data_IF_217958571929
#
_entry.id   IF_217958571929
#
_cell.length_a   1.000
_cell.length_b   1.000
_cell.length_c   1.000
_cell.angle_alpha   90.00
_cell.angle_beta   90.00
_cell.angle_gamma   90.00
#
_symmetry.space_group_name_H-M   'P 1'
#
loop_
_entity.id
_entity.type
_entity.pdbx_description
1 polymer ?
#
# COMPACT_ATOMS: atom_id res chain seq x y z
N UNK A 1 -34.67 19.01 -8.13
CA UNK A 1 -34.31 17.67 -7.99
C UNK A 1 -33.27 17.48 -6.99
N UNK A 2 -33.16 16.35 -6.32
CA UNK A 2 -32.63 15.56 -5.54
C UNK A 2 -31.08 15.02 -5.90
N UNK A 3 -30.18 15.88 -5.09
CA UNK A 3 -29.25 15.53 -5.18
C UNK A 3 -28.27 13.97 -5.38
N UNK A 4 -28.31 13.19 -6.25
CA UNK A 4 -28.21 11.80 -6.06
C UNK A 4 -26.92 11.50 -4.93
N UNK A 5 -26.92 10.62 -3.72
CA UNK A 5 -25.90 10.58 -2.79
C UNK A 5 -24.79 9.93 -3.95
N UNK A 6 -23.58 10.77 -3.16
CA UNK A 6 -22.03 10.59 -3.65
C UNK A 6 -21.87 9.31 -3.38
N UNK A 7 -22.04 8.29 -2.75
CA UNK A 7 -21.70 6.58 -2.43
C UNK A 7 -22.74 5.95 -3.65
N UNK A 8 -23.70 6.42 -3.39
CA UNK A 8 -24.83 5.68 -4.82
C UNK A 8 -23.89 5.66 -5.99
N UNK A 9 -23.52 6.94 -6.33
CA UNK A 9 -23.18 6.97 -7.90
C UNK A 9 -21.49 6.67 -8.16
N UNK A 10 -20.50 6.60 -6.97
CA UNK A 10 -19.29 5.94 -6.93
C UNK A 10 -19.69 4.24 -7.47
N UNK A 11 -20.81 4.05 -6.59
CA UNK A 11 -21.40 2.01 -6.55
C UNK A 11 -21.95 1.89 -7.87
N UNK A 12 -22.86 3.20 -8.90
CA UNK A 12 -22.75 2.86 -10.18
C UNK A 12 -21.90 3.62 -11.24
N UNK A 13 -20.93 4.02 -11.17
CA UNK A 13 -19.72 3.96 -11.41
C UNK A 13 -18.91 2.58 -11.54
N UNK A 14 -19.05 2.05 -10.20
CA UNK A 14 -18.34 0.44 -10.44
C UNK A 14 -19.21 -0.22 -11.67
N UNK A 15 -20.37 -0.67 -11.07
CA UNK A 15 -21.07 -1.34 -11.56
C UNK A 15 -21.05 -1.11 -13.73
N UNK A 16 -21.35 0.02 -13.66
CA UNK A 16 -20.85 0.71 -15.63
C UNK A 16 -20.00 -0.35 -15.43
N UNK A 17 -18.82 0.13 -15.69
CA UNK A 17 -17.32 -0.48 -15.38
C UNK A 17 -17.24 -2.19 -15.82
N UNK A 18 -17.75 -2.43 -14.74
CA UNK A 18 -18.45 -4.36 -14.78
C UNK A 18 -18.91 -4.55 -15.82
N UNK A 19 -19.95 -3.88 -16.30
CA UNK A 19 -20.84 -3.98 -17.34
C UNK A 19 -20.19 -3.53 -18.58
N UNK A 20 -18.81 -3.57 -18.79
CA UNK A 20 -18.72 -3.14 -20.12
C UNK A 20 -18.72 -1.31 -20.95
N UNK A 21 -19.64 -0.85 -20.17
CA UNK A 21 -20.01 0.92 -20.08
C UNK A 21 -18.98 1.34 -20.57
N UNK A 22 -18.70 2.53 -21.96
CA UNK A 22 -17.37 3.11 -22.13
C UNK A 22 -17.19 3.98 -20.86
N UNK A 23 -15.92 3.88 -20.53
CA UNK A 23 -14.86 4.79 -19.69
C UNK A 23 -14.79 6.06 -19.81
N UNK A 24 -15.40 6.53 -21.18
CA UNK A 24 -15.13 7.80 -21.98
C UNK A 24 -16.62 8.46 -21.55
N UNK A 25 -17.51 7.90 -21.55
CA UNK A 25 -18.96 8.22 -21.19
C UNK A 25 -18.92 8.34 -19.49
N UNK A 26 -18.43 7.18 -18.78
CA UNK A 26 -18.30 7.37 -17.34
C UNK A 26 -17.79 8.60 -16.80
N UNK A 27 -16.91 9.31 -17.49
CA UNK A 27 -15.64 10.49 -17.12
C UNK A 27 -16.43 11.65 -16.30
N UNK A 28 -16.90 12.14 -17.50
CA UNK A 28 -18.15 13.48 -17.06
C UNK A 28 -19.29 13.06 -15.56
N UNK A 29 -19.75 11.61 -15.82
CA UNK A 29 -20.42 11.25 -14.76
C UNK A 29 -19.64 11.43 -13.18
N UNK A 30 -18.22 10.66 -13.31
CA UNK A 30 -17.32 11.12 -12.54
C UNK A 30 -17.03 12.41 -11.69
N UNK A 31 -16.38 13.38 -12.70
CA UNK A 31 -16.61 14.88 -12.49
C UNK A 31 -17.77 15.11 -11.57
N UNK A 32 -18.94 15.09 -11.94
CA UNK A 32 -20.23 15.95 -11.48
C UNK A 32 -20.35 14.95 -9.86
N UNK A 33 -19.65 13.86 -9.59
CA UNK A 33 -19.35 14.01 -8.22
C UNK A 33 -19.29 14.69 -7.36
N UNK A 34 -20.02 15.30 -6.14
CA UNK A 34 -19.84 16.67 -5.23
C UNK A 34 -18.76 16.02 -4.45
N UNK A 35 -19.12 15.14 -3.54
CA UNK A 35 -17.47 14.50 -2.55
C UNK A 35 -16.29 14.14 -3.08
N UNK A 36 -15.63 15.11 -2.31
CA UNK A 36 -14.27 14.94 -3.22
C UNK A 36 -13.55 13.09 -2.67
N UNK A 37 -14.23 12.97 -1.11
CA UNK A 37 -13.66 10.97 -1.27
C UNK A 37 -14.11 10.36 -2.22
N UNK A 38 -15.49 10.27 -2.63
CA UNK A 38 -16.01 9.45 -3.78
C UNK A 38 -16.01 9.54 -4.75
N UNK A 39 -15.41 11.11 -5.45
CA UNK A 39 -14.76 11.34 -6.76
C UNK A 39 -13.36 11.04 -7.23
N UNK A 40 -12.56 11.29 -5.84
CA UNK A 40 -11.09 10.25 -6.02
C UNK A 40 -11.24 9.43 -6.18
N UNK A 41 -12.07 8.22 -5.19
CA UNK A 41 -11.95 7.02 -5.48
C UNK A 41 -12.76 6.62 -6.99
N UNK A 42 -13.50 7.19 -7.36
CA UNK A 42 -14.25 6.76 -8.62
C UNK A 42 -13.18 6.81 -9.94
N UNK A 43 -12.49 8.08 -9.83
CA UNK A 43 -11.45 7.92 -11.20
C UNK A 43 -10.26 7.18 -10.89
N UNK A 44 -10.21 6.53 -9.59
CA UNK A 44 -8.84 5.38 -8.94
C UNK A 44 -9.76 4.07 -9.87
N UNK A 45 -11.08 4.15 -9.71
CA UNK A 45 -11.42 2.80 -10.68
C UNK A 45 -11.80 3.03 -12.38
N UNK A 46 -11.88 4.50 -12.42
CA UNK A 46 -11.99 4.39 -14.11
C UNK A 46 -10.43 4.04 -14.91
N UNK A 47 -9.48 4.80 -13.87
CA UNK A 47 -7.98 4.49 -14.36
C UNK A 47 -7.28 3.23 -15.22
N UNK A 48 -7.90 1.93 -14.55
CA UNK A 48 -7.52 0.84 -15.40
C UNK A 48 -8.62 0.37 -16.86
N UNK A 49 -9.21 1.14 -17.07
CA UNK A 49 -10.40 1.33 -18.55
C UNK A 49 -9.82 2.21 -19.04
N UNK A 50 -8.97 3.49 -18.97
CA UNK A 50 -8.68 4.85 -20.24
C UNK A 50 -7.31 3.92 -20.49
N UNK A 51 -7.26 4.22 -21.70
CA UNK A 51 -6.09 4.29 -22.90
C UNK A 51 -4.90 4.92 -22.09
N UNK A 52 -3.60 4.22 -22.10
CA UNK A 52 -2.84 4.46 -20.83
C UNK A 52 -1.73 5.92 -21.75
N UNK A 53 -2.24 6.09 -23.03
CA UNK A 53 -1.76 7.75 -23.77
C UNK A 53 -2.97 8.59 -23.90
N UNK A 54 -4.01 7.96 -23.36
CA UNK A 54 -4.93 9.43 -23.36
C UNK A 54 -5.00 10.65 -22.08
N UNK A 55 -5.45 11.86 -22.93
CA UNK A 55 -5.33 12.90 -22.26
C UNK A 55 -6.49 12.88 -20.86
N UNK A 56 -7.13 11.58 -20.90
CA UNK A 56 -8.42 11.71 -19.89
C UNK A 56 -8.09 10.82 -18.65
N UNK A 57 -6.87 9.81 -19.28
CA UNK A 57 -5.98 9.13 -17.77
C UNK A 57 -5.56 10.53 -16.81
N UNK A 58 -4.41 11.20 -17.73
CA UNK A 58 -3.75 12.03 -17.35
C UNK A 58 -4.70 13.27 -16.13
N UNK A 59 -5.63 13.21 -17.22
CA UNK A 59 -6.32 14.73 -16.29
C UNK A 59 -7.30 13.40 -14.83
N UNK A 60 -7.47 12.29 -15.15
CA UNK A 60 -8.19 11.40 -13.83
C UNK A 60 -7.07 11.29 -13.00
N UNK A 61 -5.82 10.96 -13.12
CA UNK A 61 -5.01 11.05 -12.05
C UNK A 61 -4.49 12.05 -11.31
N UNK A 62 -4.82 13.26 -11.91
CA UNK A 62 -4.80 14.68 -11.74
C UNK A 62 -5.38 15.06 -11.02
N UNK A 63 -6.51 14.76 -10.90
CA UNK A 63 -8.13 15.15 -10.26
C UNK A 63 -8.49 14.15 -9.07
N UNK A 64 -8.06 12.70 -8.98
CA UNK A 64 -7.59 11.76 -7.73
C UNK A 64 -6.78 12.59 -6.85
N UNK A 65 -5.64 12.52 -7.21
CA UNK A 65 -4.65 13.32 -6.50
C UNK A 65 -5.10 14.55 -6.02
N UNK A 66 -5.75 15.77 -6.33
CA UNK A 66 -6.18 17.10 -5.72
C UNK A 66 -7.89 16.87 -5.00
N UNK A 67 -8.71 15.61 -5.17
CA UNK A 67 -9.35 15.49 -4.33
C UNK A 67 -8.95 14.41 -3.47
N UNK A 68 -8.14 13.98 -3.09
CA UNK A 68 -7.48 13.16 -1.52
C UNK A 68 -7.66 15.03 -0.99
N UNK A 69 -6.49 15.84 -1.60
CA UNK A 69 -6.44 17.09 -0.49
C UNK A 69 -7.35 17.59 0.14
N UNK A 70 -8.82 17.67 -0.94
CA UNK A 70 -10.17 18.41 -0.51
C UNK A 70 -10.78 17.54 0.86
N UNK A 71 -10.28 16.23 0.97
CA UNK A 71 -10.99 15.48 1.63
C UNK A 71 -10.78 16.24 3.25
N UNK A 72 -11.73 16.78 4.13
CA UNK A 72 -11.23 17.66 5.28
C UNK A 72 -10.75 16.39 6.59
N UNK A 73 -11.49 15.18 6.83
CA UNK A 73 -11.39 14.53 7.62
C UNK A 73 -10.06 13.52 7.59
N UNK A 74 -8.78 13.69 8.25
CA UNK A 74 -7.88 13.11 8.21
C UNK A 74 -8.20 11.67 8.22
N UNK A 75 -8.94 10.81 9.37
CA UNK A 75 -9.29 9.85 9.20
C UNK A 75 -10.14 9.14 7.96
N UNK A 76 -10.87 9.97 7.36
CA UNK A 76 -11.05 10.06 6.24
C UNK A 76 -10.33 9.62 4.79
N UNK A 77 -9.38 10.46 5.00
CA UNK A 77 -8.40 10.73 3.94
C UNK A 77 -7.33 9.25 4.12
N UNK A 78 -7.01 8.79 5.05
CA UNK A 78 -6.35 7.21 5.60
C UNK A 78 -7.43 6.60 5.31
N UNK A 79 -9.00 6.50 5.13
CA UNK A 79 -9.45 5.00 4.61
C UNK A 79 -9.45 5.49 3.25
N UNK A 80 -9.28 6.69 2.34
CA UNK A 80 -9.29 6.69 0.81
C UNK A 80 -8.23 6.13 0.80
N UNK A 81 -7.43 6.63 1.09
CA UNK A 81 -5.52 5.93 0.52
C UNK A 81 -5.84 4.50 0.31
N UNK A 82 -6.59 4.15 1.89
CA UNK A 82 -6.03 2.35 1.88
C UNK A 82 -6.88 1.65 1.10
N UNK A 83 -8.41 2.36 0.35
CA UNK A 83 -8.99 1.67 -0.36
C UNK A 83 -8.51 1.94 -1.70
N UNK A 84 -7.68 2.91 -1.90
CA UNK A 84 -7.03 2.95 -3.40
C UNK A 84 -6.18 2.17 -3.72
N UNK A 85 -4.88 2.01 -2.80
CA UNK A 85 -4.19 1.14 -2.63
C UNK A 85 -4.47 -0.18 -2.91
N UNK A 86 -5.49 -0.64 -2.50
CA UNK A 86 -6.09 -2.16 -2.83
C UNK A 86 -6.39 -2.17 -4.37
N UNK A 87 -6.97 -0.90 -5.11
CA UNK A 87 -7.83 -0.94 -6.53
C UNK A 87 -6.54 -0.90 -7.17
N UNK A 88 -5.33 -0.25 -6.81
CA UNK A 88 -4.61 -0.05 -7.81
C UNK A 88 -3.42 -1.37 -8.46
N UNK A 89 -4.03 -2.86 -8.04
CA UNK A 89 -3.82 -3.93 -8.33
C UNK A 89 -4.20 -4.42 -9.60
N UNK A 90 -5.30 -3.21 -9.90
CA UNK A 90 -6.33 -3.55 -11.09
C UNK A 90 -5.77 -3.18 -12.24
N UNK A 91 -4.73 -1.79 -12.16
CA UNK A 91 -4.05 -1.38 -13.21
C UNK A 91 -2.98 -2.20 -13.83
N UNK A 92 -2.82 -2.42 -15.39
CA UNK A 92 -2.05 -3.28 -16.05
C UNK A 92 -0.82 -2.87 -16.47
N UNK A 93 -0.93 -1.48 -16.87
CA UNK A 93 -0.05 -0.45 -17.26
C UNK A 93 1.11 -0.42 -16.14
N UNK A 94 2.21 -0.43 -16.22
CA UNK A 94 3.31 -0.48 -14.96
C UNK A 94 3.72 0.77 -14.66
N UNK A 95 3.87 1.40 -15.84
CA UNK A 95 4.32 2.87 -15.09
C UNK A 95 3.08 3.66 -14.51
N UNK A 96 1.81 3.60 -14.73
CA UNK A 96 0.68 3.85 -14.63
C UNK A 96 0.34 3.36 -12.76
N UNK A 97 0.52 2.42 -13.01
CA UNK A 97 0.51 1.60 -11.33
C UNK A 97 1.63 2.17 -10.78
N UNK A 98 2.79 2.31 -11.31
CA UNK A 98 4.04 2.88 -10.54
C UNK A 98 3.33 4.07 -9.98
N UNK A 99 3.24 5.17 -11.13
CA UNK A 99 2.77 6.81 -10.45
C UNK A 99 1.57 6.67 -9.17
N UNK A 100 0.68 6.15 -9.85
CA UNK A 100 -0.34 6.13 -9.03
C UNK A 100 -0.14 5.61 -7.46
N UNK A 101 1.08 4.45 -7.01
CA UNK A 101 1.56 3.82 -6.06
C UNK A 101 2.86 5.28 -5.69
N UNK A 102 3.04 5.65 -6.20
CA UNK A 102 4.09 6.69 -5.73
C UNK A 102 3.18 7.92 -5.13
N UNK A 103 2.20 8.45 -5.52
CA UNK A 103 1.46 9.49 -5.87
C UNK A 103 0.42 9.28 -3.81
N UNK A 104 0.20 8.15 -4.04
CA UNK A 104 -0.14 7.57 -2.60
C UNK A 104 0.60 7.61 -1.42
N UNK A 105 1.75 7.24 -1.42
CA UNK A 105 2.86 6.94 -0.19
C UNK A 105 3.50 8.61 -0.21
N UNK A 106 3.50 9.84 -1.58
CA UNK A 106 3.48 10.94 -1.40
C UNK A 106 2.13 11.80 -0.19
N UNK A 107 1.06 11.37 -0.64
CA UNK A 107 0.14 12.34 -0.08
C UNK A 107 0.01 11.27 1.16
N UNK A 108 0.08 9.99 1.65
CA UNK A 108 0.68 9.54 3.23
C UNK A 108 1.68 10.15 4.03
N UNK A 109 2.17 10.64 3.21
CA UNK A 109 3.60 11.27 3.80
C UNK A 109 3.15 12.49 4.54
N UNK A 110 2.14 13.28 4.39
CA UNK A 110 1.56 14.71 4.45
C UNK A 110 0.82 14.36 5.59
N UNK A 111 0.06 13.20 6.27
CA UNK A 111 -0.32 12.68 7.45
C UNK A 111 0.08 12.95 8.80
N UNK A 112 -0.68 13.12 10.22
CA UNK A 112 0.29 12.76 11.37
C UNK A 112 0.47 11.87 11.28
N UNK A 113 1.37 11.48 11.92
CA UNK A 113 2.18 10.31 12.27
C UNK A 113 1.38 8.93 12.81
N UNK A 114 0.13 9.51 13.73
CA UNK A 114 -0.53 8.58 14.40
C UNK A 114 -1.13 7.91 12.87
N UNK A 115 -1.92 8.54 11.86
CA UNK A 115 -2.46 8.64 10.72
C UNK A 115 -1.62 7.50 9.78
N UNK A 116 -1.09 8.13 10.33
CA UNK A 116 0.22 7.22 9.18
C UNK A 116 0.57 5.82 9.49
N UNK A 117 0.92 6.02 11.28
CA UNK A 117 1.27 4.41 11.65
C UNK A 117 -0.38 3.25 11.39
N UNK A 118 -1.40 3.66 11.28
CA UNK A 118 -2.40 3.12 11.05
C UNK A 118 -2.80 2.55 9.94
N UNK A 119 -2.66 3.34 8.93
CA UNK A 119 -2.44 3.50 7.40
C UNK A 119 -1.54 2.16 7.31
N UNK A 120 0.25 2.07 8.08
CA UNK A 120 1.21 1.03 7.33
C UNK A 120 0.64 -0.06 8.47
N UNK A 121 0.37 -0.08 9.35
CA UNK A 121 -0.80 -1.57 9.81
C UNK A 121 -1.62 -1.96 9.21
N UNK A 122 -2.77 -1.29 8.68
CA UNK A 122 -3.91 -2.25 8.24
C UNK A 122 -3.62 -2.40 6.57
N UNK A 123 -2.72 -1.23 5.78
CA UNK A 123 -2.65 -0.79 4.24
C UNK A 123 -1.68 -1.70 3.42
N UNK A 124 -0.29 -1.81 4.81
CA UNK A 124 0.64 -1.98 4.01
C UNK A 124 0.72 -3.60 2.90
N UNK A 125 0.16 -4.26 3.49
CA UNK A 125 0.24 -5.56 2.38
C UNK A 125 -0.82 -5.09 0.97
N UNK A 126 -1.37 -4.19 0.70
CA UNK A 126 -2.08 -3.87 -0.41
C UNK A 126 -0.67 -3.33 -1.24
N UNK A 127 0.40 -3.30 -1.18
CA UNK A 127 1.60 -2.30 -1.79
C UNK A 127 1.99 -3.76 -2.47
N UNK A 128 2.72 -3.32 -4.23
CA UNK A 128 3.95 -4.23 -4.67
C UNK A 128 5.09 -4.45 -3.36
N UNK A 129 6.21 -4.95 -4.44
CA UNK A 129 7.72 -5.21 -3.64
C UNK A 129 8.31 -3.96 -4.54
N UNK A 130 8.29 -3.40 -5.73
CA UNK A 130 8.98 -2.06 -5.67
C UNK A 130 8.55 -0.70 -4.49
N UNK A 131 7.41 -0.70 -3.75
CA UNK A 131 6.97 -0.04 -2.43
C UNK A 131 7.71 -0.40 -0.89
N UNK A 132 8.33 -1.35 -0.83
CA UNK A 132 8.68 -1.88 0.16
C UNK A 132 9.67 -0.47 0.86
N UNK A 133 10.77 -0.21 0.13
CA UNK A 133 11.46 0.53 0.38
C UNK A 133 11.22 1.95 1.06
N UNK A 134 10.05 2.59 0.15
CA UNK A 134 9.20 3.86 0.77
C UNK A 134 8.64 3.42 1.76
N UNK A 135 8.00 2.44 1.62
CA UNK A 135 7.13 1.57 3.11
C UNK A 135 7.81 2.30 3.77
N UNK A 136 9.19 1.61 4.37
CA UNK A 136 10.05 1.12 5.21
C UNK A 136 10.96 2.69 5.55
N UNK A 137 11.30 3.32 4.49
CA UNK A 137 11.77 4.71 4.85
C UNK A 137 10.47 5.47 5.42
N UNK A 138 9.29 5.28 5.22
CA UNK A 138 8.54 6.34 6.03
C UNK A 138 7.92 5.58 7.31
N UNK A 139 8.19 4.02 7.48
CA UNK A 139 7.92 3.67 8.74
C UNK A 139 9.44 4.14 9.72
N UNK A 140 10.40 3.86 9.36
CA UNK A 140 11.60 4.96 9.84
C UNK A 140 11.63 5.74 10.82
N UNK A 141 11.09 7.10 10.10
CA UNK A 141 10.90 8.07 10.54
C UNK A 141 9.67 8.29 11.36
N UNK A 142 8.87 7.42 11.36
CA UNK A 142 7.88 7.40 13.00
C UNK A 142 8.07 7.30 13.84
N UNK A 143 9.05 8.37 14.86
CA UNK A 143 9.22 7.93 16.05
C UNK A 143 7.97 7.58 17.47
N UNK A 144 8.36 6.27 17.81
CA UNK A 144 7.69 5.82 18.56
C UNK A 144 7.08 4.48 17.96
N UNK A 145 6.65 5.06 16.53
CA UNK A 145 6.07 3.64 16.08
C UNK A 145 6.73 2.77 15.04
N UNK A 146 8.34 2.93 14.96
CA UNK A 146 9.06 2.10 13.75
C UNK A 146 9.38 0.85 13.52
N UNK A 147 9.16 0.50 15.22
CA UNK A 147 9.04 -1.26 15.20
C UNK A 147 7.70 -1.97 14.57
N UNK A 148 7.00 -1.68 15.35
CA UNK A 148 5.22 -2.01 15.15
C UNK A 148 5.08 -1.87 13.65
N UNK A 149 5.00 -0.75 13.06
CA UNK A 149 4.70 -0.38 11.41
C UNK A 149 5.93 -1.28 10.24
N UNK A 150 7.32 -1.30 10.58
CA UNK A 150 8.36 -1.63 10.41
C UNK A 150 7.97 -3.54 10.22
N UNK A 151 7.05 -3.88 11.52
CA UNK A 151 6.91 -5.61 11.44
C UNK A 151 5.88 -5.77 10.19
N UNK A 152 4.80 -4.70 10.65
CA UNK A 152 3.83 -4.83 9.04
C UNK A 152 4.29 -4.96 8.04
N UNK A 153 5.70 -4.41 7.33
CA UNK A 153 5.57 -4.35 6.36
C UNK A 153 6.76 -4.94 5.98
N UNK A 154 7.37 -6.32 7.15
CA UNK A 154 8.00 -7.16 6.94
C UNK A 154 7.41 -8.35 6.28
N UNK A 155 6.16 -8.77 7.29
CA UNK A 155 5.34 -9.74 6.98
C UNK A 155 4.80 -9.72 5.78
N UNK A 156 4.37 -8.73 5.13
CA UNK A 156 3.93 -8.74 3.42
C UNK A 156 5.33 -8.69 2.63
N UNK A 157 6.51 -8.27 2.89
CA UNK A 157 7.26 -8.59 2.62
C UNK A 157 8.61 -9.49 1.93
N UNK A 158 8.35 -10.53 3.37
CA UNK A 158 8.87 -11.78 3.21
C UNK A 158 8.41 -12.48 2.07
N UNK A 159 7.27 -12.56 1.70
CA UNK A 159 6.76 -13.28 0.35
C UNK A 159 7.19 -12.96 -0.94
N UNK A 160 8.23 -11.91 -1.31
CA UNK A 160 8.80 -11.37 -2.44
C UNK A 160 10.43 -12.39 -1.99
N UNK A 161 10.89 -12.53 -3.53
CA UNK A 161 12.17 -13.03 -3.24
C UNK A 161 13.30 -11.81 -3.25
N UNK A 162 12.76 -10.59 -2.88
CA UNK A 162 13.57 -9.93 -3.03
C UNK A 162 14.51 -9.76 -1.40
N UNK A 163 14.53 -10.62 -0.75
CA UNK A 163 15.51 -10.51 0.42
C UNK A 163 16.45 -9.73 1.05
N UNK A 164 17.28 -9.63 0.11
CA UNK A 164 18.48 -8.27 0.40
C UNK A 164 18.22 -7.01 0.48
N UNK A 165 17.37 -6.64 -0.55
CA UNK A 165 16.57 -5.49 -0.61
C UNK A 165 15.62 -4.99 0.85
N UNK A 166 15.74 -6.31 1.59
CA UNK A 166 14.74 -5.88 3.07
C UNK A 166 15.97 -5.28 3.80
N UNK A 167 16.80 -6.43 3.93
CA UNK A 167 18.13 -5.91 5.26
C UNK A 167 18.25 -4.45 4.72
N UNK A 168 18.98 -4.51 3.04
CA UNK A 168 19.46 -2.81 2.85
C UNK A 168 18.67 -1.61 3.47
N UNK A 169 17.36 -1.87 3.56
CA UNK A 169 16.08 -0.82 3.88
C UNK A 169 16.11 -1.02 5.28
N UNK A 170 16.27 -1.98 6.20
CA UNK A 170 16.18 -2.25 7.64
C UNK A 170 17.62 -1.82 8.18
N UNK A 171 18.57 -1.72 7.43
CA UNK A 171 20.10 -0.85 7.88
C UNK A 171 19.74 1.02 8.19
N UNK A 172 18.84 1.39 7.29
CA UNK A 172 18.47 2.60 7.32
C UNK A 172 18.03 2.93 9.01
N UNK A 173 17.08 2.71 9.59
CA UNK A 173 16.77 2.55 10.71
C UNK A 173 17.57 2.93 12.15
N UNK A 174 16.90 3.02 12.94
CA UNK A 174 17.88 3.83 14.20
C UNK A 174 18.66 2.21 15.00
N UNK A 175 19.70 2.14 15.61
CA UNK A 175 20.04 1.15 16.30
C UNK A 175 18.94 0.46 16.74
N UNK A 176 18.32 0.53 17.91
CA UNK A 176 17.44 -0.05 18.96
C UNK A 176 15.77 -0.49 17.58
N UNK A 177 15.52 -0.09 16.78
CA UNK A 177 14.75 -0.48 15.67
C UNK A 177 15.74 -1.71 14.80
N UNK A 178 16.36 -1.25 14.42
CA UNK A 178 17.45 -2.12 13.60
C UNK A 178 17.59 -3.19 14.02
N UNK A 179 18.32 -3.59 15.03
CA UNK A 179 18.19 -5.10 15.78
C UNK A 179 16.85 -5.09 15.92
N UNK A 180 15.78 -4.81 16.42
CA UNK A 180 14.93 -5.23 16.96
C UNK A 180 14.13 -6.17 14.92
N UNK A 181 14.19 -5.04 14.53
CA UNK A 181 13.35 -5.65 13.10
C UNK A 181 14.51 -6.88 11.99
N UNK A 182 15.66 -6.47 12.04
CA UNK A 182 16.43 -7.53 11.82
C UNK A 182 16.32 -8.67 12.28
N UNK A 183 16.32 -8.96 13.60
CA UNK A 183 15.69 -10.35 14.58
C UNK A 183 14.41 -10.69 13.62
N UNK A 184 13.08 -9.49 13.74
CA UNK A 184 11.90 -9.94 13.43
C UNK A 184 12.46 -10.72 11.97
N UNK A 185 12.83 -10.38 11.03
CA UNK A 185 13.16 -10.75 9.76
C UNK A 185 13.63 -12.27 9.41
N UNK A 186 14.84 -12.05 10.24
CA UNK A 186 15.28 -13.59 10.25
C UNK A 186 14.30 -14.53 11.10
N UNK A 187 13.68 -14.18 12.15
CA UNK A 187 12.11 -15.36 12.32
C UNK A 187 11.31 -15.44 11.52
N UNK A 188 10.54 -14.33 10.68
CA UNK A 188 10.01 -14.56 9.30
C UNK A 188 10.11 -15.54 8.30
N UNK A 189 11.23 -15.25 7.56
CA UNK A 189 12.18 -16.20 7.05
C UNK A 189 12.37 -17.63 7.58
N UNK A 190 12.18 -17.44 8.41
CA UNK A 190 12.97 -19.22 8.97
C UNK A 190 11.54 -19.80 9.09
N UNK A 191 10.48 -18.97 9.42
CA UNK A 191 9.13 -19.17 9.12
C UNK A 191 8.45 -19.77 7.75
N UNK A 192 9.04 -19.39 7.00
CA UNK A 192 8.69 -19.21 5.16
C UNK A 192 9.45 -20.54 4.99
N UNK A 193 10.65 -21.04 5.65
CA UNK A 193 11.68 -22.29 5.41
C UNK A 193 11.95 -23.22 5.64
N UNK A 194 10.62 -23.70 6.27
CA UNK A 194 10.56 -24.34 7.14
C UNK A 194 10.78 -26.20 7.10
N UNK A 195 10.58 -25.95 5.61
CA UNK A 195 11.59 -27.64 5.14
C UNK A 195 12.81 -27.29 4.16
N UNK A 196 13.59 -26.33 4.42
CA UNK A 196 15.05 -26.38 4.12
C UNK A 196 15.79 -26.30 5.34
N UNK A 197 15.10 -25.31 6.65
CA UNK A 197 16.35 -25.43 7.82
C UNK A 197 15.38 -25.84 8.97
N UNK A 198 14.90 -26.70 9.14
CA UNK A 198 14.45 -27.60 10.54
C UNK A 198 15.62 -28.29 10.74
N UNK A 199 16.42 -28.82 9.37
CA UNK A 199 17.78 -29.56 9.85
C UNK A 199 18.84 -28.47 10.82
N UNK A 200 18.79 -27.44 10.61
CA UNK A 200 19.85 -26.59 11.04
C UNK A 200 19.78 -26.52 12.61
N UNK A 201 18.29 -25.48 13.12
CA UNK A 201 18.15 -25.73 14.76
C UNK A 201 18.26 -27.63 15.37
N UNK A 202 17.82 -28.35 14.31
CA UNK A 202 17.81 -29.63 15.08
C UNK A 202 18.93 -30.29 15.63
N UNK A 203 19.74 -29.57 14.09
CA UNK A 203 21.28 -30.01 14.02
C UNK A 203 22.19 -29.98 15.39
N UNK A 204 22.02 -28.23 15.33
CA UNK A 204 22.32 -27.27 16.95
C UNK A 204 22.12 -28.12 18.41
N UNK A 205 20.66 -28.30 18.57
CA UNK A 205 20.22 -29.10 19.55
C UNK A 205 20.44 -30.61 19.65
N UNK A 206 20.70 -31.46 18.56
CA UNK A 206 21.90 -32.63 18.47
C UNK A 206 22.83 -32.54 18.93
N UNK A 207 23.80 -31.30 18.32
CA UNK A 207 25.18 -30.79 18.84
C UNK A 207 25.21 -30.81 20.18
N UNK A 208 24.34 -29.87 20.96
CA UNK A 208 24.02 -29.48 22.09
C UNK A 208 24.01 -31.05 23.17
N UNK A 209 22.96 -31.85 23.08
CA UNK A 209 22.70 -32.87 23.34
C UNK A 209 24.03 -33.83 23.63
N UNK A 210 25.30 -33.60 22.86
CA UNK A 210 25.81 -34.63 22.48
C UNK A 210 27.65 -33.93 23.13
N UNK A 211 27.01 -32.60 24.23
CA UNK A 211 28.16 -31.94 24.79
C UNK A 211 28.20 -32.15 26.27
N UNK A 212 27.09 -33.19 26.33
CA UNK A 212 26.90 -33.30 28.15
C UNK A 212 27.04 -34.62 28.49
N UNK A 213 27.79 -35.39 27.61
CA UNK A 213 28.34 -36.86 28.14
C UNK A 213 30.17 -36.90 28.86
#
# INVERSE_FOLDING_TARGET
>A
MSRKHAPSLMRQVRRDLKEGKSSENLFPKVKSISDPYYRSLSFYLLIPYLSPKSKQLKEAITLASKDIDKVQQPWRRIELLGIISKSLKTIRDAEIMYESYSRILEKLGNEKNKDIKEFLLKHSKNFPEFCLGTLLGISSKLKGYEFETGKAIIRHGVKFNSKSRLVDNLLKFNSTSKTKLLGYLHLQLFKLNKNEHSKALSKALQSADGQES
#
